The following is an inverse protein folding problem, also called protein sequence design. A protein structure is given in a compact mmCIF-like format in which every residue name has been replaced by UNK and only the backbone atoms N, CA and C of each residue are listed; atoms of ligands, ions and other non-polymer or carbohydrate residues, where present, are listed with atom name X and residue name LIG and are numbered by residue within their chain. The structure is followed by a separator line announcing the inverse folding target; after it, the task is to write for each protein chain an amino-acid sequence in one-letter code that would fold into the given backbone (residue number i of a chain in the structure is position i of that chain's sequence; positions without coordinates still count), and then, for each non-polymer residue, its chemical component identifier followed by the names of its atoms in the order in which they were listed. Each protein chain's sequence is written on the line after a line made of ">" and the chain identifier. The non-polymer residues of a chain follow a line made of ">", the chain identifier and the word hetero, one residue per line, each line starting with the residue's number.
data_IF_474112379010
#
_entry.id   IF_474112379010
#
_cell.length_a   1.000
_cell.length_b   1.000
_cell.length_c   1.000
_cell.angle_alpha   90.00
_cell.angle_beta   90.00
_cell.angle_gamma   90.00
#
_symmetry.space_group_name_H-M   'P 1'
#
loop_
_entity.id
_entity.type
_entity.pdbx_description
1 polymer ?
#
# COMPACT_ATOMS: atom_id res chain seq x y z
N UNK A 1 -15.82 -23.66 -7.88
CA UNK A 1 -14.06 -23.07 -8.22
C UNK A 1 -13.31 -24.03 -6.68
N UNK A 2 -12.44 -24.82 -7.45
CA UNK A 2 -11.50 -25.43 -5.79
C UNK A 2 -10.92 -24.41 -5.23
N UNK A 3 -10.79 -24.03 -4.64
CA UNK A 3 -9.75 -22.89 -3.68
C UNK A 3 -8.31 -23.29 -4.29
N UNK A 4 -7.90 -24.20 -4.48
CA UNK A 4 -6.32 -24.84 -5.01
C UNK A 4 -6.42 -24.18 -6.27
N UNK A 5 -7.25 -24.18 -6.92
CA UNK A 5 -7.32 -23.28 -8.33
C UNK A 5 -6.84 -21.82 -8.04
N UNK A 6 -7.51 -21.46 -7.16
CA UNK A 6 -7.26 -19.71 -7.02
C UNK A 6 -5.53 -19.51 -6.86
N UNK A 7 -5.37 -20.44 -5.28
CA UNK A 7 -4.12 -20.28 -4.93
C UNK A 7 -2.86 -20.87 -5.86
N UNK A 8 -2.84 -21.83 -6.80
CA UNK A 8 -2.26 -22.42 -7.92
C UNK A 8 -2.46 -21.51 -9.07
N UNK A 9 -3.39 -20.44 -9.52
CA UNK A 9 -3.34 -20.01 -10.64
C UNK A 9 -1.99 -19.13 -11.37
N UNK A 10 -1.97 -18.73 -12.25
CA UNK A 10 -0.64 -17.98 -12.84
C UNK A 10 -1.63 -16.63 -13.55
N UNK A 11 -2.71 -16.28 -12.73
CA UNK A 11 -3.33 -15.55 -13.23
C UNK A 11 -3.60 -14.46 -12.18
N UNK A 12 -2.93 -13.34 -11.87
CA UNK A 12 -3.34 -12.50 -10.71
C UNK A 12 -5.01 -12.50 -10.89
N UNK A 13 -5.70 -11.93 -11.61
CA UNK A 13 -7.26 -12.36 -11.55
C UNK A 13 -7.83 -13.16 -11.00
N UNK A 14 -7.86 -14.57 -10.98
CA UNK A 14 -7.67 -15.60 -10.38
C UNK A 14 -7.80 -15.60 -8.89
N UNK A 15 -6.34 -15.21 -8.48
CA UNK A 15 -5.52 -15.50 -7.23
C UNK A 15 -6.64 -14.80 -6.16
N UNK A 16 -7.27 -13.76 -6.96
CA UNK A 16 -7.41 -12.87 -5.76
C UNK A 16 -9.30 -12.64 -6.20
N UNK A 17 -10.06 -13.44 -6.77
CA UNK A 17 -10.98 -13.42 -7.43
C UNK A 17 -11.94 -12.40 -8.08
N UNK A 18 -11.02 -11.70 -9.20
CA UNK A 18 -11.01 -10.23 -9.35
C UNK A 18 -10.26 -8.74 -8.94
N UNK A 19 -9.80 -8.85 -7.99
CA UNK A 19 -9.23 -7.84 -7.81
C UNK A 19 -7.74 -7.95 -7.63
N UNK A 20 -7.29 -6.77 -8.04
CA UNK A 20 -5.94 -6.55 -8.37
C UNK A 20 -5.06 -5.72 -6.70
N UNK A 21 -4.36 -6.78 -6.03
CA UNK A 21 -3.78 -6.23 -4.95
C UNK A 21 -2.59 -5.31 -5.36
N UNK A 22 -2.81 -3.98 -4.32
CA UNK A 22 -2.12 -2.64 -4.36
C UNK A 22 -1.24 -2.32 -3.44
N UNK A 23 -0.34 -2.17 -3.23
CA UNK A 23 0.56 -1.45 -2.16
C UNK A 23 0.26 -0.49 -2.00
N UNK A 24 -0.19 0.08 -0.72
CA UNK A 24 -0.07 1.56 -0.13
C UNK A 24 0.41 1.75 0.76
N UNK A 25 1.52 2.70 1.39
CA UNK A 25 1.77 3.26 2.46
C UNK A 25 1.78 5.28 2.53
N UNK A 26 0.89 5.35 3.47
CA UNK A 26 1.10 6.70 3.26
C UNK A 26 1.88 7.48 5.32
N UNK A 27 2.43 8.39 4.33
CA UNK A 27 2.58 9.64 5.93
C UNK A 27 1.79 10.64 6.08
N UNK A 28 1.13 10.93 7.19
CA UNK A 28 0.42 11.71 8.01
C UNK A 28 0.87 12.92 8.58
N UNK A 29 0.01 13.85 9.03
CA UNK A 29 0.04 15.01 9.79
C UNK A 29 -1.02 14.50 11.26
N UNK A 30 -1.28 13.32 11.51
CA UNK A 30 -1.28 12.56 13.09
C UNK A 30 -2.32 11.57 12.15
N UNK A 31 -2.86 10.78 13.44
CA UNK A 31 -4.12 9.75 13.04
C UNK A 31 -5.45 9.54 13.30
N UNK A 32 -6.05 10.93 12.92
CA UNK A 32 -7.47 11.25 12.41
C UNK A 32 -7.50 12.15 11.09
N UNK A 33 -7.89 10.91 9.80
CA UNK A 33 -8.15 11.17 8.65
C UNK A 33 -8.88 12.49 8.02
N UNK A 34 -10.24 12.83 9.16
CA UNK A 34 -11.07 14.07 8.80
C UNK A 34 -10.19 15.19 9.54
N UNK A 35 -8.96 15.02 10.27
CA UNK A 35 -8.08 16.18 10.37
C UNK A 35 -6.96 16.47 10.10
N UNK A 36 -6.11 15.48 10.07
CA UNK A 36 -5.02 15.57 9.36
C UNK A 36 -4.88 15.45 8.22
N UNK A 37 -3.75 16.14 7.98
CA UNK A 37 -2.84 16.00 6.45
C UNK A 37 -2.88 15.04 5.81
N UNK A 38 -3.10 13.97 4.80
CA UNK A 38 -2.04 13.20 4.22
C UNK A 38 -0.74 13.92 3.37
N UNK A 39 0.38 13.57 3.94
CA UNK A 39 1.50 14.50 3.27
C UNK A 39 2.28 13.74 2.55
N UNK A 40 2.18 12.03 2.28
CA UNK A 40 2.55 11.33 1.57
C UNK A 40 1.89 10.27 1.07
N UNK A 41 1.98 9.58 -0.12
CA UNK A 41 1.78 8.93 -0.40
C UNK A 41 2.24 7.99 -1.26
N UNK A 42 3.21 6.62 -0.91
CA UNK A 42 3.31 5.57 -2.20
C UNK A 42 2.24 4.20 -2.41
N UNK A 43 2.39 4.27 -3.90
CA UNK A 43 1.51 3.08 -3.81
C UNK A 43 3.00 2.21 -4.84
N UNK A 44 2.70 0.79 -4.71
CA UNK A 44 3.56 0.18 -5.07
C UNK A 44 2.56 -1.04 -6.24
N UNK A 45 2.90 -1.24 -7.43
CA UNK A 45 2.09 -2.20 -7.93
C UNK A 45 2.68 -3.69 -7.61
N UNK A 46 1.62 -4.70 -7.72
CA UNK A 46 2.61 -5.94 -7.86
C UNK A 46 1.83 -6.90 -9.20
N UNK A 47 3.21 -7.39 -9.65
CA UNK A 47 2.86 -8.40 -10.81
C UNK A 47 2.86 -9.51 -10.46
N UNK A 48 2.91 -10.54 -11.46
CA UNK A 48 2.58 -11.89 -11.23
C UNK A 48 3.61 -12.80 -12.57
N UNK A 49 4.29 -13.39 -12.43
CA UNK A 49 5.52 -14.12 -13.41
C UNK A 49 4.29 -15.22 -14.27
N UNK A 50 4.95 -15.92 -14.82
CA UNK A 50 4.43 -16.84 -15.84
C UNK A 50 4.34 -18.17 -14.88
N UNK A 51 5.24 -18.47 -13.96
CA UNK A 51 5.55 -19.35 -12.96
C UNK A 51 3.91 -19.17 -11.79
N UNK A 52 3.41 -17.55 -11.48
CA UNK A 52 2.11 -17.50 -10.99
C UNK A 52 2.86 -17.01 -9.32
N UNK A 53 4.08 -17.00 -9.14
CA UNK A 53 4.76 -15.95 -8.49
C UNK A 53 4.44 -14.44 -8.40
N UNK A 54 3.94 -13.61 -7.03
CA UNK A 54 4.30 -12.28 -7.00
C UNK A 54 6.14 -11.85 -7.04
N UNK A 55 5.72 -10.89 -7.12
CA UNK A 55 6.87 -9.94 -7.10
C UNK A 55 6.38 -8.39 -7.08
N UNK A 56 7.22 -7.18 -6.96
CA UNK A 56 7.15 -5.80 -6.80
C UNK A 56 7.48 -5.84 -8.45
N UNK A 57 6.46 -5.00 -8.41
CA UNK A 57 6.80 -3.57 -9.87
C UNK A 57 6.86 -2.29 -9.46
N UNK A 58 6.31 -1.26 -10.08
CA UNK A 58 6.71 -0.12 -10.67
C UNK A 58 6.03 0.32 -8.93
N UNK A 59 6.73 1.76 -8.53
CA UNK A 59 6.35 2.46 -7.71
C UNK A 59 6.17 3.67 -7.98
N UNK A 60 5.14 4.52 -7.76
CA UNK A 60 4.75 5.58 -7.37
C UNK A 60 4.45 6.54 -6.18
N UNK A 61 4.76 7.79 -6.57
CA UNK A 61 5.01 8.31 -5.50
C UNK A 61 4.45 9.70 -5.29
N UNK A 62 4.17 10.64 -4.32
CA UNK A 62 3.69 12.07 -4.30
C UNK A 62 3.74 12.16 -3.17
N UNK A 63 4.49 13.55 -2.81
CA UNK A 63 4.29 14.66 -1.70
C UNK A 63 3.00 15.26 -1.54
N UNK A 64 2.39 15.44 -0.83
CA UNK A 64 0.65 15.69 -0.94
C UNK A 64 1.09 17.02 0.05
N UNK A 65 0.70 18.52 0.16
CA UNK A 65 0.32 19.48 0.34
C UNK A 65 -1.12 19.29 1.46
N UNK A 66 -0.72 20.01 2.85
CA UNK A 66 -1.94 19.97 3.25
C UNK A 66 -3.28 20.44 3.04
N UNK A 67 -4.22 19.54 3.11
CA UNK A 67 -5.28 20.47 2.96
C UNK A 67 -5.83 21.89 3.47
N UNK A 68 -6.56 22.18 3.02
CA UNK A 68 -7.19 23.55 3.59
C UNK A 68 -7.74 23.24 5.48
N UNK A 69 -7.30 23.79 6.29
CA UNK A 69 -7.45 23.39 7.61
C UNK A 69 -7.25 22.28 8.17
N UNK A 70 -6.51 22.14 8.00
CA UNK A 70 -5.62 20.35 8.66
C UNK A 70 -5.32 20.56 9.51
N UNK A 71 -5.01 20.02 10.63
CA UNK A 71 -4.39 20.03 11.82
C UNK A 71 -3.17 19.02 11.80
N UNK A 72 -1.90 19.73 12.14
CA UNK A 72 -0.93 19.07 12.10
C UNK A 72 -0.43 18.52 13.54
N UNK A 73 -0.57 17.49 13.60
CA UNK A 73 0.39 17.48 15.30
C UNK A 73 1.52 16.76 15.13
N UNK A 74 2.49 17.73 16.00
CA UNK A 74 3.84 18.35 15.82
C UNK A 74 4.61 16.64 16.33
N UNK A 75 3.52 15.96 16.99
CA UNK A 75 4.26 14.59 17.52
C UNK A 75 4.34 13.50 16.31
N UNK A 76 3.74 13.56 15.37
CA UNK A 76 3.51 12.29 13.75
C UNK A 76 4.51 13.27 13.55
N UNK A 77 4.78 14.94 12.97
CA UNK A 77 5.54 15.36 12.04
C UNK A 77 7.23 15.10 12.84
N UNK A 78 7.17 15.27 13.81
CA UNK A 78 8.79 14.80 14.59
C UNK A 78 9.35 13.46 14.02
N UNK A 79 7.98 12.24 13.85
CA UNK A 79 7.93 10.99 13.76
C UNK A 79 8.33 10.75 12.70
N UNK A 80 7.36 10.82 11.35
CA UNK A 80 8.28 10.95 10.27
C UNK A 80 9.20 11.73 9.84
N UNK A 81 9.72 12.99 10.54
CA UNK A 81 10.30 13.59 10.54
C UNK A 81 10.22 15.06 9.03
N UNK A 82 9.29 15.19 8.73
CA UNK A 82 8.23 15.65 7.42
C UNK A 82 8.22 17.39 7.67
N UNK A 83 9.12 18.43 7.03
CA UNK A 83 8.03 19.21 7.49
C UNK A 83 7.02 19.92 6.07
N UNK A 84 5.95 19.90 6.25
CA UNK A 84 4.86 19.86 5.17
C UNK A 84 5.04 21.16 4.23
N UNK A 85 5.97 22.19 4.39
CA UNK A 85 5.86 23.30 3.47
C UNK A 85 7.51 23.61 3.25
N UNK A 86 8.73 22.74 3.36
CA UNK A 86 9.31 22.36 2.98
C UNK A 86 9.51 22.65 1.27
N UNK A 87 9.60 23.71 0.86
CA UNK A 87 9.44 23.99 -0.36
C UNK A 87 10.27 22.86 -2.03
N UNK A 88 11.76 22.20 -1.47
CA UNK A 88 12.48 21.33 -1.93
C UNK A 88 11.73 19.79 -1.65
N UNK A 89 10.70 19.58 -1.22
CA UNK A 89 9.53 18.24 -1.45
C UNK A 89 8.78 18.55 -2.62
N UNK A 90 8.64 19.60 -3.22
CA UNK A 90 8.11 19.77 -4.19
C UNK A 90 6.59 18.95 -4.31
N UNK A 91 5.64 19.52 -3.04
CA UNK A 91 4.43 18.39 -3.06
C UNK A 91 3.87 19.52 -3.58
N UNK A 92 2.44 18.47 -4.00
CA UNK A 92 1.22 18.83 -5.15
C UNK A 92 0.11 18.70 -4.38
N UNK A 93 -1.03 19.47 -4.50
CA UNK A 93 -2.34 19.71 -3.97
C UNK A 93 -2.69 17.57 -3.55
N UNK A 94 -3.37 18.05 -3.03
CA UNK A 94 -3.79 16.29 -2.85
C UNK A 94 -4.92 16.16 -4.01
N UNK A 95 -5.33 16.73 -4.60
CA UNK A 95 -5.93 16.22 -5.82
C UNK A 95 -5.50 16.06 -6.95
N UNK A 96 -4.38 16.80 -7.25
CA UNK A 96 -3.86 16.26 -8.29
C UNK A 96 -2.42 15.16 -7.93
N UNK A 97 -2.52 14.78 -6.87
CA UNK A 97 -1.41 13.78 -6.49
C UNK A 97 -2.33 12.43 -6.12
N UNK A 98 -3.80 12.24 -6.00
CA UNK A 98 -4.45 11.29 -6.26
C UNK A 98 -4.65 10.63 -7.89
N UNK A 99 -5.10 12.12 -8.42
CA UNK A 99 -5.27 11.64 -9.89
C UNK A 99 -3.54 10.93 -10.53
N UNK A 100 -2.69 11.78 -10.32
CA UNK A 100 -1.03 10.84 -10.38
C UNK A 100 -1.30 9.25 -10.23
N UNK A 101 -1.29 9.08 -8.79
CA UNK A 101 -1.66 7.95 -7.93
C UNK A 101 -2.07 6.85 -8.92
N UNK A 102 -3.95 7.62 -8.95
CA UNK A 102 -4.50 6.47 -9.47
C UNK A 102 -4.58 5.95 -11.16
N UNK A 103 -4.34 6.85 -11.54
CA UNK A 103 -3.30 6.41 -13.12
C UNK A 103 -2.97 4.94 -13.38
N UNK A 104 -1.89 5.08 -12.70
CA UNK A 104 -1.42 3.76 -13.00
C UNK A 104 -2.15 2.66 -12.49
N UNK A 105 -2.94 2.59 -11.26
CA UNK A 105 -3.38 1.42 -10.55
C UNK A 105 -4.79 1.21 -11.85
N UNK A 106 -5.77 2.07 -12.34
CA UNK A 106 -6.29 1.85 -13.36
C UNK A 106 -5.73 1.13 -14.84
N UNK A 107 -4.36 1.74 -15.08
CA UNK A 107 -3.79 0.69 -16.04
C UNK A 107 -3.74 -0.41 -16.04
N UNK A 108 -3.42 -0.50 -14.66
CA UNK A 108 -3.23 -2.00 -14.05
C UNK A 108 -4.45 -3.11 -13.89
N UNK A 109 -5.41 -2.27 -13.86
CA UNK A 109 -6.55 -2.82 -13.38
C UNK A 109 -6.90 -3.50 -15.08
N UNK A 110 -6.86 -2.61 -15.86
CA UNK A 110 -7.34 -3.01 -17.62
C UNK A 110 -6.12 -3.63 -17.76
N UNK A 111 -4.76 -3.69 -17.63
CA UNK A 111 -4.01 -4.95 -18.08
C UNK A 111 -4.28 -6.10 -17.36
N UNK A 112 -4.39 -6.55 -16.07
CA UNK A 112 -4.81 -7.43 -15.44
C UNK A 112 -6.13 -8.36 -15.60
N UNK A 113 -6.96 -7.22 -16.22
CA UNK A 113 -8.15 -7.55 -16.40
C UNK A 113 -9.29 -7.92 -15.06
N UNK A 114 -8.65 -7.13 -14.31
CA UNK A 114 -9.07 -7.19 -12.34
C UNK A 114 -10.19 -6.16 -12.43
N UNK A 115 -11.39 -6.37 -11.81
CA UNK A 115 -12.59 -5.75 -11.57
C UNK A 115 -12.61 -4.10 -10.49
N UNK A 116 -11.54 -4.66 -9.26
CA UNK A 116 -11.01 -3.56 -8.28
C UNK A 116 -9.75 -3.81 -7.63
N UNK A 117 -9.44 -2.79 -7.27
CA UNK A 117 -8.16 -2.59 -6.64
C UNK A 117 -8.41 -2.86 -5.09
N UNK A 118 -7.33 -3.68 -4.48
CA UNK A 118 -8.03 -4.03 -2.88
C UNK A 118 -6.17 -2.96 -2.35
N UNK A 119 -6.36 -2.86 -1.62
CA UNK A 119 -5.66 -1.72 -1.04
C UNK A 119 -4.08 -3.36 0.07
N UNK A 120 -3.07 -3.01 -0.08
CA UNK A 120 -3.14 -4.00 0.45
C UNK A 120 -1.81 -2.75 1.48
N UNK A 121 -1.51 -3.13 3.03
CA UNK A 121 -0.77 -1.87 3.90
C UNK A 121 -0.47 -2.80 5.04
N UNK A 122 0.01 -2.23 5.83
CA UNK A 122 0.45 -2.60 6.81
C UNK A 122 -0.02 -2.19 8.09
N UNK A 123 -0.57 -2.98 8.55
CA UNK A 123 -2.43 -1.67 9.75
C UNK A 123 -2.63 -1.26 7.94
N UNK A 124 -3.63 -1.59 7.77
CA UNK A 124 -3.57 -1.50 6.06
C UNK A 124 -5.28 -0.07 6.14
N UNK A 125 -5.83 -0.78 7.13
CA UNK A 125 -7.44 0.22 7.89
C UNK A 125 -6.67 1.85 7.66
N UNK A 126 -5.65 1.78 8.12
CA UNK A 126 -5.04 3.35 8.78
C UNK A 126 -4.53 4.03 6.93
N UNK A 127 -4.09 3.30 6.60
CA UNK A 127 -3.89 4.16 4.99
C UNK A 127 -5.43 3.94 4.25
N UNK A 128 -6.08 2.62 4.37
CA UNK A 128 -7.45 3.11 3.71
C UNK A 128 -8.38 4.27 3.65
N UNK A 129 -8.11 4.49 5.16
CA UNK A 129 -9.00 5.40 5.62
C UNK A 129 -8.94 6.89 5.29
N UNK A 130 -7.22 6.94 5.08
CA UNK A 130 -6.73 8.45 5.14
C UNK A 130 -6.84 8.51 3.25
N UNK A 131 -7.06 7.46 2.56
CA UNK A 131 -7.19 7.39 1.06
C UNK A 131 -8.94 7.71 1.04
N UNK A 132 -9.67 7.28 1.77
CA UNK A 132 -10.93 8.05 1.46
C UNK A 132 -11.60 8.72 1.98
N UNK A 133 -10.69 9.52 2.95
CA UNK A 133 -11.13 10.91 3.13
C UNK A 133 -10.69 11.89 2.57
N UNK A 134 -8.91 11.88 1.77
CA UNK A 134 -8.74 12.32 0.72
C UNK A 134 -9.52 12.68 -0.39
N UNK A 135 -10.24 11.21 -0.95
CA UNK A 135 -11.46 11.18 -2.01
C UNK A 135 -12.84 11.89 -1.96
N UNK A 136 -12.71 11.92 -0.66
CA UNK A 136 -14.24 12.72 -0.30
C UNK A 136 -14.19 14.24 -0.27
N UNK A 137 -12.58 14.76 0.25
CA UNK A 137 -12.38 15.96 -0.19
C UNK A 137 -11.77 16.41 -1.31
N UNK A 138 -11.76 15.65 -2.27
CA UNK A 138 -11.18 16.05 -3.45
C UNK A 138 -12.17 15.31 -4.55
N UNK A 139 -13.12 15.13 -4.75
CA UNK A 139 -13.97 14.19 -5.36
C UNK A 139 -13.99 14.08 -6.41
N UNK A 140 -12.69 12.79 -6.06
CA UNK A 140 -12.25 11.37 -7.40
C UNK A 140 -12.91 10.35 -7.11
N UNK A 141 -12.74 9.50 -7.98
CA UNK A 141 -13.25 8.10 -8.12
C UNK A 141 -12.48 7.30 -7.85
N UNK A 142 -12.68 6.72 -6.74
CA UNK A 142 -12.16 5.57 -5.50
C UNK A 142 -11.62 4.95 -6.42
N UNK A 143 -10.26 3.98 -6.55
CA UNK A 143 -9.94 3.00 -7.73
C UNK A 143 -10.07 1.67 -7.08
N UNK A 144 -10.29 2.14 -5.00
CA UNK A 144 -9.98 0.49 -4.08
C UNK A 144 -11.41 -0.01 -3.72
N UNK A 145 -11.67 -1.24 -3.62
CA UNK A 145 -12.20 -1.51 -2.30
C UNK A 145 -12.44 -0.82 -1.31
N UNK A 146 -13.91 -0.86 -1.09
CA UNK A 146 -14.39 0.90 -0.38
C UNK A 146 -14.15 0.35 1.26
N UNK A 147 -13.87 -1.34 1.70
CA UNK A 147 -13.74 -1.62 3.09
C UNK A 147 -13.15 -2.34 2.71
N UNK A 148 -12.73 -3.77 2.00
CA UNK A 148 -11.60 -5.00 1.95
C UNK A 148 -10.21 -4.30 2.12
N UNK A 149 -9.22 -5.00 2.39
CA UNK A 149 -7.96 -4.75 2.15
C UNK A 149 -7.23 -5.76 3.00
N UNK A 150 -6.37 -6.27 2.61
CA UNK A 150 -5.14 -6.93 3.19
C UNK A 150 -4.14 -6.10 3.82
N UNK A 151 -4.28 -6.75 4.97
CA UNK A 151 -3.41 -6.18 6.14
C UNK A 151 -2.10 -6.80 6.42
N UNK A 152 -1.17 -6.77 6.13
CA UNK A 152 0.09 -7.78 6.30
C UNK A 152 0.51 -7.37 7.66
N UNK A 153 0.00 -6.69 8.82
CA UNK A 153 0.30 -6.91 9.84
C UNK A 153 -0.72 -8.82 10.42
N UNK A 154 -1.71 -8.33 10.37
CA UNK A 154 -2.44 -9.57 10.20
C UNK A 154 -1.51 -10.68 9.37
N UNK A 155 -0.78 -10.93 8.76
CA UNK A 155 -0.59 -12.26 7.27
C UNK A 155 0.51 -12.35 8.13
N UNK A 156 1.56 -11.73 8.46
CA UNK A 156 2.85 -11.63 9.40
C UNK A 156 2.88 -12.13 10.93
N UNK A 157 1.35 -11.75 11.30
CA UNK A 157 0.99 -12.26 12.40
C UNK A 157 0.97 -13.98 12.01
N UNK A 158 0.52 -14.02 11.08
CA UNK A 158 -0.13 -15.56 10.47
C UNK A 158 1.25 -16.27 10.32
N UNK A 159 1.98 -15.82 9.58
CA UNK A 159 3.45 -16.65 8.76
C UNK A 159 4.29 -16.75 9.60
N UNK A 160 4.69 -15.36 10.14
CA UNK A 160 6.20 -15.57 10.69
C UNK A 160 5.86 -15.27 12.53
N UNK A 161 4.29 -15.02 13.28
CA UNK A 161 4.51 -14.36 14.65
C UNK A 161 4.75 -13.11 15.00
N UNK A 162 4.74 -12.28 13.33
CA UNK A 162 4.96 -10.81 13.66
C UNK A 162 4.39 -10.08 13.33
N UNK A 163 3.89 -8.88 14.29
CA UNK A 163 2.95 -7.72 14.05
C UNK A 163 3.94 -6.92 13.26
N UNK A 164 4.53 -6.11 13.39
CA UNK A 164 5.66 -4.98 13.33
C UNK A 164 6.50 -5.42 11.84
N UNK A 165 6.46 -4.35 11.68
CA UNK A 165 6.99 -4.55 9.30
C UNK A 165 8.08 -4.96 9.72
N UNK A 166 8.89 -3.90 10.52
CA UNK A 166 10.84 -4.39 10.36
C UNK A 166 11.19 -6.10 10.78
N UNK A 167 10.00 -6.22 12.10
CA UNK A 167 10.69 -7.53 12.48
C UNK A 167 10.06 -9.06 12.00
N UNK A 168 8.53 -8.58 10.87
CA UNK A 168 8.18 -9.44 9.91
C UNK A 168 9.62 -9.37 9.01
N UNK A 169 9.66 -8.62 8.06
CA UNK A 169 10.96 -8.47 7.07
C UNK A 169 11.61 -9.16 7.50
N UNK A 170 12.57 -8.87 8.83
CA UNK A 170 13.52 -9.90 9.62
C UNK A 170 13.35 -10.97 9.76
N UNK A 171 12.51 -11.47 10.26
CA UNK A 171 12.04 -13.13 9.81
C UNK A 171 11.15 -13.39 8.40
N UNK A 172 11.34 -12.50 7.39
CA UNK A 172 11.22 -13.07 6.23
C UNK A 172 12.80 -12.72 5.55
N UNK A 173 13.49 -13.25 6.19
CA UNK A 173 14.83 -12.33 5.37
C UNK A 173 15.09 -11.34 4.37
N UNK A 174 14.12 -10.41 4.30
CA UNK A 174 13.80 -9.00 3.44
C UNK A 174 14.69 -8.23 4.47
N UNK A 175 15.89 -7.37 3.76
CA UNK A 175 16.99 -6.57 4.12
C UNK A 175 15.69 -5.12 5.04
N UNK A 176 16.17 -4.80 6.18
CA UNK A 176 15.47 -3.50 6.34
C UNK A 176 16.21 -2.51 7.36
N UNK A 177 16.60 -1.53 6.70
CA UNK A 177 16.94 -0.54 7.38
C UNK A 177 16.10 0.25 8.52
N UNK A 178 16.30 0.74 9.36
CA UNK A 178 15.16 1.48 10.73
C UNK A 178 15.33 2.59 10.24
N UNK A 179 16.60 3.24 9.83
CA UNK A 179 17.13 4.48 9.22
C UNK A 179 16.31 4.81 8.22
N UNK A 180 15.88 4.00 7.22
CA UNK A 180 14.79 4.56 5.68
C UNK A 180 13.28 4.54 6.31
N UNK A 181 13.06 4.14 7.47
CA UNK A 181 11.71 3.84 8.01
C UNK A 181 11.12 5.39 8.25
N UNK A 182 9.76 5.25 7.73
CA UNK A 182 8.47 6.46 8.19
C UNK A 182 9.08 7.52 6.83
N UNK A 183 9.60 7.03 5.25
CA UNK A 183 9.07 7.29 3.94
C UNK A 183 8.67 5.44 3.46
N UNK A 184 7.16 7.04 3.24
CA UNK A 184 6.17 6.38 2.27
C UNK A 184 6.60 5.32 1.41
N UNK A 185 7.59 5.67 0.67
CA UNK A 185 8.27 4.75 -0.22
C UNK A 185 8.63 3.54 0.38
N UNK A 186 9.99 3.84 0.63
CA UNK A 186 10.51 2.55 1.34
C UNK A 186 9.24 1.56 2.28
N UNK A 187 8.19 2.19 2.91
CA UNK A 187 7.41 1.06 3.79
C UNK A 187 6.75 0.61 3.01
N UNK A 188 6.34 1.17 2.10
CA UNK A 188 5.25 0.79 0.80
C UNK A 188 6.21 -0.56 0.01
N UNK A 189 7.39 -0.09 -0.14
CA UNK A 189 8.60 -1.35 -0.85
C UNK A 189 8.65 -2.40 0.38
N UNK A 190 8.72 -2.45 1.08
CA UNK A 190 9.28 -3.47 2.02
C UNK A 190 7.57 -4.05 2.17
N UNK A 191 6.58 -3.77 2.42
CA UNK A 191 5.47 -3.81 2.69
C UNK A 191 5.20 -4.60 1.14
N UNK A 192 5.91 -4.54 0.39
CA UNK A 192 5.11 -4.88 -1.36
C UNK A 192 6.44 -6.35 -1.28
N UNK A 193 7.44 -6.53 -0.54
CA UNK A 193 8.26 -7.58 -0.66
C UNK A 193 7.24 -8.85 0.34
N UNK A 194 7.41 -8.29 1.57
CA UNK A 194 6.83 -9.23 2.29
C UNK A 194 5.30 -9.40 1.97
N UNK A 195 4.76 -9.09 1.76
CA UNK A 195 3.26 -9.60 1.09
C UNK A 195 3.47 -10.68 -0.48
N UNK A 196 4.38 -10.25 -1.41
CA UNK A 196 5.07 -11.26 -1.85
C UNK A 196 5.82 -12.46 -1.63
N UNK A 197 6.29 -12.58 -0.50
CA UNK A 197 6.80 -14.03 -0.12
C UNK A 197 6.06 -14.16 0.60
N UNK A 198 4.98 -14.12 1.89
CA UNK A 198 4.03 -14.62 1.95
C UNK A 198 3.05 -15.61 1.30
N UNK A 199 2.94 -14.85 0.27
CA UNK A 199 2.22 -15.34 -0.90
C UNK A 199 2.85 -16.41 -1.79
N UNK A 200 3.64 -16.14 -2.18
CA UNK A 200 4.89 -17.06 -2.73
C UNK A 200 5.05 -18.43 -1.95
N UNK A 201 5.69 -18.08 -0.53
CA UNK A 201 6.00 -19.09 0.58
C UNK A 201 4.20 -19.99 0.35
N UNK A 202 3.37 -19.44 0.71
CA UNK A 202 1.67 -20.28 0.72
C UNK A 202 1.61 -20.70 -0.93
N UNK A 203 1.80 -20.64 -1.93
CA UNK A 203 1.67 -21.04 -3.01
C UNK A 203 2.61 -22.96 -3.25
N UNK A 204 4.01 -22.34 -2.96
CA UNK A 204 4.55 -23.55 -2.58
C UNK A 204 4.53 -24.47 -2.25
N UNK A 205 4.16 -24.10 -0.76
CA UNK A 205 3.12 -24.67 0.39
C UNK A 205 2.50 -26.07 0.01
N UNK A 206 1.24 -25.00 -1.44
CA UNK A 206 0.13 -26.11 -1.66
C UNK A 206 0.49 -26.70 -3.11
N UNK A 207 1.65 -26.81 -3.84
CA UNK A 207 1.96 -27.85 -4.68
C UNK A 207 2.72 -28.71 -4.20
N UNK A 208 3.42 -28.68 -2.98
CA UNK A 208 3.61 -29.72 -1.96
C UNK A 208 2.66 -31.03 -1.70
#
# INVERSE_FOLDING_TARGET
>A
MNPLDSILSHRIKERFRGFLPVVVDVETAGIEPQKNALLEMCIVLLEMDDQGLLHRGESHFEHILPFSGAELDPKSLAFNQIDPFQPLRFAVDEKTALEHLFKPINMALKKARCQRAVLVGHNAWFDLLFVKEAIKRTGLKCPFHAFTCFDTATLGGMVYGQTVLAKAAQAAKIPFDTNEAHSAIYDAEKTADLFCEMINQWRKMKQE
#
